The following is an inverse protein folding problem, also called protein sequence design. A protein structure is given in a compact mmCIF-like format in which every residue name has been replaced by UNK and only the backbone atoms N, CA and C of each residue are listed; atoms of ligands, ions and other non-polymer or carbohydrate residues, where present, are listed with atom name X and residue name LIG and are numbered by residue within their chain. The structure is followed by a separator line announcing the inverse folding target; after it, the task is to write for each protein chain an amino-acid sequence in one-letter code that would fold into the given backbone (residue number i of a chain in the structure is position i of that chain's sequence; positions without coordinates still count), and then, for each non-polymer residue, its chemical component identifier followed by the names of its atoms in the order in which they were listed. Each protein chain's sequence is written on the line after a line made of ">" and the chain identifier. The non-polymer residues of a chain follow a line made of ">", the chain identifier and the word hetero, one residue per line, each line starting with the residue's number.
data_IF_551256827930
#
_entry.id   IF_551256827930
#
_cell.length_a   1.000
_cell.length_b   1.000
_cell.length_c   1.000
_cell.angle_alpha   90.00
_cell.angle_beta   90.00
_cell.angle_gamma   90.00
#
_symmetry.space_group_name_H-M   'P 1'
#
loop_
_entity.id
_entity.type
_entity.pdbx_description
1 polymer ?
#
# COMPACT_ATOMS: atom_id res chain seq x y z
N UNK A 1 -5.64 21.97 4.56
CA UNK A 1 -6.57 20.90 5.36
C UNK A 1 -5.90 20.33 6.81
N UNK A 2 -5.64 21.19 7.40
CA UNK A 2 -4.67 20.67 9.23
C UNK A 2 -5.77 21.17 10.04
N UNK A 3 -6.29 20.59 11.30
CA UNK A 3 -6.87 21.33 12.36
C UNK A 3 -5.76 20.84 13.70
N UNK A 4 -5.94 21.76 14.61
CA UNK A 4 -5.33 21.94 16.20
C UNK A 4 -5.86 21.33 17.24
N UNK A 5 -7.00 20.57 16.81
CA UNK A 5 -7.93 19.54 17.47
C UNK A 5 -7.63 18.49 17.68
N UNK A 6 -7.62 18.18 18.83
CA UNK A 6 -6.91 17.09 19.84
C UNK A 6 -7.33 16.37 21.00
N UNK A 7 -8.31 15.53 20.49
CA UNK A 7 -9.33 15.12 21.16
C UNK A 7 -8.60 13.90 22.12
N UNK A 8 -7.68 13.60 21.39
CA UNK A 8 -6.99 11.67 21.66
C UNK A 8 -6.09 12.43 22.23
N UNK A 9 -5.31 13.48 22.58
CA UNK A 9 -3.59 13.84 22.97
C UNK A 9 -2.41 13.71 22.30
N UNK A 10 -2.89 13.45 20.51
CA UNK A 10 -2.02 12.64 19.73
C UNK A 10 -2.01 13.74 18.49
N UNK A 11 -2.26 14.99 18.77
CA UNK A 11 -1.79 16.14 17.69
C UNK A 11 -1.23 17.19 18.16
N UNK A 12 -0.04 17.15 17.84
CA UNK A 12 1.37 17.60 18.20
C UNK A 12 1.63 19.17 17.76
N UNK A 13 -0.15 19.74 17.13
CA UNK A 13 -0.23 21.28 16.11
C UNK A 13 -1.20 20.99 15.21
N UNK A 14 -0.59 21.61 14.04
CA UNK A 14 -1.41 21.56 13.21
C UNK A 14 -1.08 20.33 11.96
N UNK A 15 -2.01 19.17 12.91
CA UNK A 15 -1.86 17.91 12.10
C UNK A 15 -2.82 17.76 11.14
N UNK A 16 -2.77 16.66 10.53
CA UNK A 16 -3.82 15.94 8.88
C UNK A 16 -4.66 15.12 9.68
N UNK A 17 -5.53 14.83 9.45
CA UNK A 17 -6.65 13.63 10.16
C UNK A 17 -7.86 13.55 8.75
N UNK A 18 -8.24 12.29 8.74
CA UNK A 18 -9.35 11.67 7.67
C UNK A 18 -8.75 12.15 5.91
N UNK A 19 -10.07 11.92 5.14
CA UNK A 19 -9.26 11.62 4.15
C UNK A 19 -9.06 13.37 3.35
N UNK A 20 -7.95 13.48 2.59
CA UNK A 20 -8.05 14.54 1.85
C UNK A 20 -8.91 15.88 1.15
N UNK A 21 -9.99 14.54 0.73
CA UNK A 21 -10.93 14.65 0.38
C UNK A 21 -11.69 15.34 0.95
N UNK A 22 -11.94 16.08 1.71
CA UNK A 22 -12.66 17.09 2.04
C UNK A 22 -13.68 15.77 3.25
N UNK A 23 -12.83 14.78 4.05
CA UNK A 23 -13.28 13.58 5.08
C UNK A 23 -14.45 12.78 3.83
N UNK A 24 -14.22 12.59 2.16
CA UNK A 24 -14.67 11.79 1.79
C UNK A 24 -14.32 10.27 2.21
N UNK A 25 -15.12 9.50 1.50
CA UNK A 25 -14.36 7.55 1.54
C UNK A 25 -13.14 7.53 1.10
N UNK A 26 -12.97 8.18 -0.32
CA UNK A 26 -11.76 8.26 -1.16
C UNK A 26 -10.53 9.54 -1.19
N UNK A 27 -9.14 9.09 -0.47
CA UNK A 27 -8.29 10.07 -0.50
C UNK A 27 -8.22 10.87 -2.35
N UNK A 28 -7.86 12.20 -2.25
CA UNK A 28 -7.30 12.47 -3.59
C UNK A 28 -6.58 13.38 -3.40
N UNK A 29 -5.57 13.62 -4.53
CA UNK A 29 -4.47 14.23 -4.23
C UNK A 29 -4.80 15.75 -4.17
N UNK A 30 -4.24 16.40 -3.03
CA UNK A 30 -4.86 17.56 -2.81
C UNK A 30 -3.07 18.91 -2.76
N UNK A 31 -3.14 20.24 -3.23
CA UNK A 31 -2.05 21.13 -3.02
C UNK A 31 -1.90 21.37 -1.61
N UNK A 32 -0.90 21.08 -0.81
CA UNK A 32 -1.06 21.87 0.54
C UNK A 32 0.41 22.90 0.72
N UNK A 33 -0.50 24.01 1.36
CA UNK A 33 0.51 25.17 1.71
C UNK A 33 0.81 25.47 3.09
N UNK A 34 2.01 25.56 3.63
CA UNK A 34 2.53 25.59 4.92
C UNK A 34 3.31 26.54 4.96
N UNK A 35 2.87 27.84 6.03
CA UNK A 35 3.66 28.98 5.98
C UNK A 35 4.74 28.87 7.03
N UNK A 36 5.86 29.29 6.21
CA UNK A 36 7.18 29.23 7.15
C UNK A 36 7.51 30.13 7.57
N UNK A 37 7.17 31.49 7.11
CA UNK A 37 7.37 32.82 7.52
C UNK A 37 8.11 33.08 9.21
N UNK A 38 7.46 32.30 10.21
CA UNK A 38 7.33 32.80 11.38
C UNK A 38 8.93 32.05 11.89
N UNK A 39 9.64 31.42 11.04
CA UNK A 39 10.97 30.56 10.89
C UNK A 39 11.90 31.44 10.02
N UNK A 40 11.80 32.50 8.89
CA UNK A 40 12.47 32.61 8.46
C UNK A 40 13.69 33.86 9.45
N UNK A 41 14.73 33.59 8.55
CA UNK A 41 16.24 33.86 8.78
C UNK A 41 16.77 32.54 10.08
N UNK A 42 16.05 31.98 10.37
CA UNK A 42 16.23 30.84 11.62
C UNK A 42 16.72 29.64 10.20
N UNK A 43 17.80 28.53 11.40
CA UNK A 43 17.72 27.29 10.95
C UNK A 43 17.16 26.53 11.28
N UNK A 44 15.96 25.80 10.24
CA UNK A 44 14.91 24.76 11.55
C UNK A 44 14.71 23.31 10.85
N UNK A 45 14.67 22.49 11.22
CA UNK A 45 14.41 21.11 10.74
C UNK A 45 12.85 20.82 10.13
N UNK A 46 12.72 20.37 8.95
CA UNK A 46 11.07 19.96 8.69
C UNK A 46 11.49 18.50 8.55
N UNK A 47 10.01 18.18 9.57
CA UNK A 47 9.62 16.57 9.13
C UNK A 47 7.94 16.43 9.24
N UNK A 48 7.91 15.41 7.67
CA UNK A 48 6.76 14.79 8.01
C UNK A 48 6.52 13.68 9.27
N UNK A 49 5.75 13.67 9.92
CA UNK A 49 5.22 12.26 10.84
C UNK A 49 3.94 11.76 10.61
N UNK A 50 3.70 10.33 10.77
CA UNK A 50 2.37 9.69 10.70
C UNK A 50 2.86 8.96 11.92
N UNK A 51 1.63 9.76 12.84
CA UNK A 51 1.15 8.68 13.83
C UNK A 51 0.08 7.89 14.32
N UNK A 52 -0.07 6.74 14.20
CA UNK A 52 -0.98 5.73 14.20
C UNK A 52 -1.34 4.82 15.96
N UNK A 53 -2.15 4.48 15.82
CA UNK A 53 -2.49 3.72 17.26
C UNK A 53 -2.17 2.04 16.83
N UNK A 54 -2.73 1.66 17.76
CA UNK A 54 -2.52 -0.01 17.70
C UNK A 54 -4.23 -1.09 17.20
N UNK A 55 -5.33 0.44 16.92
CA UNK A 55 -6.36 -0.28 16.87
C UNK A 55 -6.63 -0.82 15.36
N UNK A 56 -6.32 0.22 14.47
CA UNK A 56 -7.01 0.04 13.46
C UNK A 56 -5.76 0.72 12.20
N UNK A 57 -5.78 0.29 10.84
CA UNK A 57 -4.99 0.21 9.97
C UNK A 57 -5.26 0.75 8.66
N UNK A 58 -5.39 1.88 8.25
CA UNK A 58 -5.99 2.28 6.85
C UNK A 58 -5.07 3.37 6.11
N UNK A 59 -5.10 3.12 4.50
CA UNK A 59 -3.94 4.41 3.81
C UNK A 59 -3.66 5.07 4.75
N UNK A 60 -2.35 5.13 4.68
CA UNK A 60 -1.65 6.14 5.62
C UNK A 60 -1.55 7.59 4.54
N UNK A 61 -0.04 8.47 4.98
CA UNK A 61 0.02 9.66 4.29
C UNK A 61 1.00 9.11 3.27
N UNK A 62 0.24 9.85 2.18
CA UNK A 62 1.01 9.92 0.93
C UNK A 62 1.73 11.43 0.61
N UNK A 63 2.89 11.54 0.29
CA UNK A 63 3.48 13.02 0.05
C UNK A 63 4.50 13.06 -1.56
N UNK A 64 3.93 13.95 -2.36
CA UNK A 64 4.53 14.14 -3.45
C UNK A 64 4.47 16.07 -3.68
N UNK A 65 5.66 15.79 -4.94
CA UNK A 65 6.18 17.24 -5.10
C UNK A 65 6.45 18.29 -3.93
N UNK A 66 7.04 17.99 -2.98
CA UNK A 66 7.62 18.69 -1.98
C UNK A 66 8.62 19.94 -2.62
N UNK A 67 8.26 21.24 -2.00
CA UNK A 67 8.88 22.71 -2.85
C UNK A 67 9.25 23.59 -1.33
N UNK A 68 10.60 24.10 -1.22
CA UNK A 68 10.42 25.41 -0.49
C UNK A 68 11.07 26.18 -1.17
N UNK A 69 10.31 27.24 -2.01
CA UNK A 69 10.91 28.07 -3.24
C UNK A 69 11.82 29.21 -2.64
N UNK A 70 11.49 29.54 -1.24
CA UNK A 70 12.60 30.45 -0.74
C UNK A 70 13.94 30.06 -0.54
N UNK A 71 14.06 28.60 -0.86
CA UNK A 71 15.43 28.21 -0.55
C UNK A 71 15.61 27.88 -1.89
N UNK A 72 14.91 27.67 -2.46
CA UNK A 72 15.27 26.59 -3.95
C UNK A 72 15.12 25.50 -4.10
N UNK A 73 14.45 24.67 -2.99
CA UNK A 73 14.32 23.20 -2.69
C UNK A 73 13.36 22.87 -4.01
N UNK A 74 13.24 21.56 -4.07
CA UNK A 74 11.99 20.70 -5.08
C UNK A 74 12.66 19.19 -4.58
N UNK A 75 11.45 18.44 -4.61
CA UNK A 75 11.85 17.33 -4.23
C UNK A 75 9.97 16.50 -5.12
N UNK A 76 9.94 15.57 -6.67
CA UNK A 76 9.28 14.71 -6.56
C UNK A 76 9.13 13.01 -6.44
N UNK A 77 9.96 13.33 -5.26
CA UNK A 77 10.24 11.89 -4.71
C UNK A 77 10.37 10.61 -5.33
N UNK A 78 10.87 11.07 -6.80
CA UNK A 78 11.26 9.84 -7.61
C UNK A 78 13.02 9.74 -7.38
N UNK A 79 13.40 10.01 -6.77
CA UNK A 79 14.92 9.90 -6.40
C UNK A 79 15.29 10.05 -4.60
N UNK A 80 16.02 9.86 -4.40
CA UNK A 80 16.72 9.57 -3.02
C UNK A 80 17.98 10.95 -3.21
N UNK A 81 17.94 11.43 -3.54
CA UNK A 81 19.06 12.66 -4.24
C UNK A 81 18.51 14.33 -3.74
N UNK A 82 17.43 14.36 -3.16
CA UNK A 82 17.06 15.53 -2.59
C UNK A 82 17.36 16.11 -1.46
N UNK A 83 18.51 15.04 -0.68
CA UNK A 83 18.94 15.47 0.54
C UNK A 83 18.34 15.90 1.69
N UNK A 84 17.15 15.10 1.89
CA UNK A 84 16.78 14.64 2.84
C UNK A 84 16.21 13.01 2.98
N UNK A 85 15.47 12.99 4.24
CA UNK A 85 16.17 11.46 4.37
C UNK A 85 14.06 11.00 4.90
N UNK A 86 13.78 10.19 4.37
CA UNK A 86 12.42 9.22 4.42
C UNK A 86 12.30 8.32 5.46
N UNK A 87 12.95 8.89 6.89
CA UNK A 87 13.25 7.88 7.83
C UNK A 87 11.58 7.41 8.18
N UNK A 88 11.25 5.73 7.79
CA UNK A 88 10.27 5.54 8.03
C UNK A 88 9.34 5.28 6.98
N UNK A 89 9.05 6.80 5.82
CA UNK A 89 8.61 6.40 4.83
C UNK A 89 9.02 6.04 3.19
N UNK A 90 8.49 5.23 2.93
CA UNK A 90 9.02 4.47 1.48
C UNK A 90 8.65 5.32 0.52
N UNK A 91 9.80 5.48 -0.62
CA UNK A 91 9.46 5.97 -1.82
C UNK A 91 8.57 4.88 -2.95
N UNK A 92 7.58 5.29 -3.50
CA UNK A 92 6.57 4.08 -4.10
C UNK A 92 5.96 4.63 -5.50
N UNK A 93 6.24 3.72 -6.48
CA UNK A 93 5.20 4.21 -7.83
C UNK A 93 3.93 3.55 -7.45
N UNK A 94 3.54 3.26 -6.02
CA UNK A 94 2.23 2.25 -5.86
C UNK A 94 2.13 1.23 -6.75
N UNK A 95 3.08 0.53 -6.98
CA UNK A 95 2.90 -1.03 -7.48
C UNK A 95 3.62 -1.84 -6.91
N UNK A 96 2.83 -2.79 -6.37
CA UNK A 96 3.45 -3.78 -5.64
C UNK A 96 3.21 -5.19 -6.70
N UNK A 97 4.16 -6.21 -6.61
CA UNK A 97 4.30 -7.58 -7.85
C UNK A 97 3.30 -8.37 -6.93
N UNK A 98 2.09 -8.57 -7.85
CA UNK A 98 1.07 -9.75 -6.77
C UNK A 98 1.90 -11.16 -6.65
N UNK A 99 1.82 -11.29 -5.16
CA UNK A 99 2.11 -12.89 -5.07
C UNK A 99 1.05 -13.83 -4.81
N UNK A 100 1.10 -15.04 -5.72
CA UNK A 100 0.18 -16.07 -4.98
C UNK A 100 0.69 -17.01 -4.35
N UNK A 101 -0.06 -17.94 -3.88
CA UNK A 101 0.36 -19.64 -3.30
C UNK A 101 -0.79 -20.49 -3.49
N UNK A 102 -0.75 -21.11 -4.56
CA UNK A 102 -1.89 -21.72 -5.12
C UNK A 102 -1.66 -23.31 -4.55
N UNK A 103 -2.59 -23.66 -3.99
CA UNK A 103 -2.84 -25.44 -4.12
C UNK A 103 -3.98 -26.04 -4.18
N UNK A 104 -3.55 -26.78 -5.16
CA UNK A 104 -4.51 -27.80 -5.78
C UNK A 104 -4.66 -29.53 -4.95
N UNK A 105 -5.68 -29.03 -4.15
CA UNK A 105 -6.26 -30.51 -3.09
C UNK A 105 -6.82 -31.33 -4.19
N UNK A 106 -6.39 -32.82 -4.22
CA UNK A 106 -6.21 -33.85 -5.21
C UNK A 106 -7.10 -34.65 -4.35
N UNK A 107 -8.55 -35.34 -4.79
CA UNK A 107 -8.95 -36.42 -4.08
C UNK A 107 -8.97 -37.42 -4.82
N UNK A 108 -8.93 -38.85 -4.64
CA UNK A 108 -8.65 -39.67 -5.38
C UNK A 108 -9.14 -40.84 -4.47
N UNK A 109 -10.82 -41.33 -4.70
CA UNK A 109 -10.97 -42.65 -3.48
C UNK A 109 -11.16 -41.61 -1.95
N UNK A 110 -10.42 -42.57 -1.40
CA UNK A 110 -9.97 -42.02 -0.13
C UNK A 110 -8.22 -41.41 0.34
N UNK A 111 -7.96 -41.33 -0.81
CA UNK A 111 -6.80 -40.67 -1.11
C UNK A 111 -6.72 -38.93 -0.89
N UNK A 112 -6.28 -38.46 -0.30
CA UNK A 112 -6.11 -36.75 -0.48
C UNK A 112 -4.72 -36.21 -0.21
N UNK A 113 -4.22 -35.40 -1.31
CA UNK A 113 -2.81 -35.06 -1.80
C UNK A 113 -3.07 -33.45 -1.55
N UNK A 114 -2.30 -32.87 -1.04
CA UNK A 114 -1.45 -31.17 -1.48
C UNK A 114 -0.52 -30.85 -2.06
N UNK A 115 -0.87 -29.92 -3.10
CA UNK A 115 0.00 -29.81 -4.11
C UNK A 115 0.20 -28.43 -4.67
N UNK A 116 1.43 -28.26 -4.22
CA UNK A 116 1.79 -26.48 -5.36
C UNK A 116 1.33 -26.71 -6.88
N UNK A 117 0.95 -25.60 -7.37
CA UNK A 117 0.20 -25.34 -8.78
C UNK A 117 1.56 -24.11 -9.12
N UNK A 118 2.29 -24.59 -9.52
CA UNK A 118 3.25 -23.56 -10.30
C UNK A 118 2.94 -22.82 -11.10
N UNK A 119 2.95 -21.61 -11.49
CA UNK A 119 2.28 -20.99 -12.26
C UNK A 119 3.90 -20.11 -13.11
N UNK A 120 3.29 -19.51 -14.39
CA UNK A 120 4.37 -18.96 -14.99
C UNK A 120 4.82 -17.85 -14.00
N UNK A 121 5.75 -16.66 -14.98
CA UNK A 121 5.86 -15.39 -14.94
C UNK A 121 4.91 -14.40 -15.00
N UNK A 122 3.91 -15.00 -15.90
CA UNK A 122 2.33 -14.37 -16.26
C UNK A 122 1.85 -14.63 -15.24
N UNK A 123 1.67 -15.83 -13.66
CA UNK A 123 0.95 -15.69 -13.17
C UNK A 123 -0.21 -16.81 -13.34
N UNK A 124 0.27 -17.80 -14.52
CA UNK A 124 -1.10 -18.74 -14.78
C UNK A 124 -0.58 -19.84 -14.80
N UNK A 125 -1.19 -20.89 -14.17
CA UNK A 125 -1.07 -22.25 -14.23
C UNK A 125 -2.61 -23.07 -14.91
N UNK A 126 -1.83 -24.27 -15.27
CA UNK A 126 -3.05 -25.12 -15.99
C UNK A 126 -2.69 -26.77 -14.62
N UNK A 127 -3.71 -27.47 -14.64
CA UNK A 127 -3.80 -28.86 -14.20
C UNK A 127 -4.58 -29.27 -15.03
N UNK A 128 -4.48 -31.00 -14.85
CA UNK A 128 -5.20 -31.53 -15.86
C UNK A 128 -5.47 -32.90 -14.86
N UNK A 129 -6.66 -33.48 -14.44
CA UNK A 129 -7.34 -34.09 -13.21
C UNK A 129 -7.34 -35.13 -14.48
N UNK A 130 -7.13 -36.33 -13.88
CA UNK A 130 -7.26 -37.87 -14.38
C UNK A 130 -9.02 -38.02 -14.07
N UNK A 131 -9.65 -39.06 -15.18
CA UNK A 131 -11.39 -39.20 -14.94
C UNK A 131 -12.09 -40.01 -13.62
N UNK A 132 -11.17 -40.16 -12.74
CA UNK A 132 -11.32 -40.63 -10.98
C UNK A 132 -10.94 -39.54 -10.00
N UNK A 133 -10.27 -37.82 -10.31
CA UNK A 133 -10.00 -37.81 -9.41
C UNK A 133 -10.70 -36.01 -9.57
N UNK A 134 -11.06 -35.75 -8.38
CA UNK A 134 -11.95 -34.56 -7.85
C UNK A 134 -10.60 -33.92 -7.72
N UNK A 135 -10.56 -32.09 -7.63
CA UNK A 135 -9.76 -31.03 -7.41
C UNK A 135 -10.48 -30.20 -6.63
N UNK A 136 -9.96 -29.62 -5.69
CA UNK A 136 -10.17 -28.29 -5.31
C UNK A 136 -8.90 -27.36 -5.48
N UNK A 137 -8.97 -25.99 -5.49
CA UNK A 137 -7.86 -25.06 -5.82
C UNK A 137 -8.29 -24.23 -4.49
N UNK A 138 -7.35 -24.09 -3.47
CA UNK A 138 -6.94 -23.07 -2.54
C UNK A 138 -6.24 -21.84 -3.45
N UNK A 139 -6.85 -20.66 -3.40
CA UNK A 139 -6.13 -19.46 -3.85
C UNK A 139 -5.76 -18.25 -3.13
N UNK A 140 -4.51 -18.31 -2.80
CA UNK A 140 -4.11 -17.44 -1.96
C UNK A 140 -3.46 -15.82 -2.61
N UNK A 141 -4.21 -15.04 -2.25
CA UNK A 141 -3.22 -13.75 -2.06
C UNK A 141 -1.91 -13.24 -1.34
N UNK A 142 -0.62 -13.28 -1.73
CA UNK A 142 -0.05 -13.45 -0.33
C UNK A 142 1.05 -11.76 -0.49
N UNK A 143 0.84 -10.93 -1.47
CA UNK A 143 1.64 -9.66 -1.39
C UNK A 143 1.76 -8.94 -0.34
N UNK A 144 2.98 -9.12 0.60
CA UNK A 144 2.43 -8.47 1.81
C UNK A 144 2.16 -6.71 1.67
N UNK A 145 2.24 -6.16 2.69
CA UNK A 145 1.52 -5.09 2.87
C UNK A 145 0.88 -4.13 1.87
N UNK A 146 -0.52 -5.21 1.63
CA UNK A 146 -1.57 -4.88 1.10
C UNK A 146 -2.46 -4.58 1.78
N UNK A 147 -3.43 -4.35 1.42
CA UNK A 147 -4.71 -4.59 1.71
C UNK A 147 -6.01 -4.62 0.57
N UNK A 148 -5.49 -4.64 -0.51
CA UNK A 148 -5.88 -4.62 -1.51
C UNK A 148 -6.62 -5.94 -2.49
N UNK A 149 -7.89 -5.87 -2.78
CA UNK A 149 -8.32 -7.33 -3.30
C UNK A 149 -7.38 -7.61 -4.52
N UNK A 150 -6.84 -8.88 -4.34
CA UNK A 150 -6.19 -9.28 -5.59
C UNK A 150 -7.46 -10.20 -6.23
N UNK A 151 -7.66 -9.78 -7.61
CA UNK A 151 -7.83 -10.32 -8.64
C UNK A 151 -7.75 -11.61 -9.12
N UNK A 152 -8.31 -12.73 -9.43
CA UNK A 152 -8.06 -13.70 -10.61
C UNK A 152 -9.19 -14.55 -11.08
N UNK A 153 -8.90 -15.57 -11.99
CA UNK A 153 -10.01 -16.06 -12.96
C UNK A 153 -9.17 -17.31 -13.41
N UNK A 154 -10.50 -18.22 -12.92
CA UNK A 154 -10.43 -19.67 -13.17
C UNK A 154 -11.47 -20.14 -13.91
N UNK A 155 -11.06 -21.18 -14.76
CA UNK A 155 -11.57 -22.21 -15.99
C UNK A 155 -11.72 -23.18 -16.09
N UNK A 156 -12.75 -23.49 -16.00
CA UNK A 156 -12.69 -25.43 -15.92
C UNK A 156 -13.13 -25.68 -17.05
N UNK A 157 -12.80 -26.85 -17.82
CA UNK A 157 -13.21 -26.96 -19.07
C UNK A 157 -13.62 -28.32 -19.28
N UNK A 158 -14.40 -29.22 -19.60
CA UNK A 158 -14.55 -30.48 -19.55
C UNK A 158 -14.34 -30.55 -20.98
N UNK A 159 -13.08 -31.95 -21.29
CA UNK A 159 -13.06 -32.13 -22.84
C UNK A 159 -14.32 -32.65 -23.44
#
# INVERSE_FOLDING_TARGET
>A
HTTTEDPQGANWGNGYTGASNNGGDIAEWVDEQLDLTPYAGKEVLLRFSLVTDDAFNRPGMVIDNIRVPEINFTDDAESDNAGWSAAGFTRTNNLLPQQWEIRLVRISGRTVTFEPLQLDAQGRGEYQLTANERGALVVMATTPHTTERASYTISVTNP
#
